data_IF_067783325740
#
_entry.id   IF_067783325740
#
_cell.length_a   1.000
_cell.length_b   1.000
_cell.length_c   1.000
_cell.angle_alpha   90.00
_cell.angle_beta   90.00
_cell.angle_gamma   90.00
#
_symmetry.space_group_name_H-M   'P 1'
#
loop_
_entity.id
_entity.type
_entity.pdbx_description
1 polymer ?
#
# COMPACT_ATOMS: atom_id res chain seq x y z
N UNK A 1 20.50 20.45 18.30
CA UNK A 1 19.36 20.67 16.84
C UNK A 1 18.26 19.61 17.41
N UNK A 2 16.78 20.10 17.44
CA UNK A 2 16.09 19.16 17.37
C UNK A 2 15.55 18.75 15.82
N UNK A 3 15.62 17.85 15.39
CA UNK A 3 15.33 17.61 13.94
C UNK A 3 13.45 17.15 14.29
N UNK A 4 12.84 18.10 13.77
CA UNK A 4 10.83 17.93 13.82
C UNK A 4 10.68 17.69 13.07
N UNK A 5 11.29 16.95 11.72
CA UNK A 5 10.33 17.08 10.40
C UNK A 5 10.88 15.53 10.00
N UNK A 6 9.86 14.47 9.27
CA UNK A 6 10.13 12.91 9.33
C UNK A 6 9.51 12.87 8.42
N UNK A 7 9.81 11.83 7.20
CA UNK A 7 8.44 11.43 6.14
C UNK A 7 7.83 9.76 7.14
N UNK A 8 7.04 9.74 7.03
CA UNK A 8 6.16 8.59 7.65
C UNK A 8 5.31 8.00 6.02
N UNK A 9 5.72 6.47 6.41
CA UNK A 9 4.44 5.78 5.10
C UNK A 9 3.12 5.76 5.58
N UNK A 10 1.97 5.89 5.09
CA UNK A 10 0.61 5.40 5.53
C UNK A 10 0.10 4.79 4.58
N UNK A 11 -0.23 3.63 5.18
CA UNK A 11 -0.54 2.58 4.32
C UNK A 11 -2.30 2.65 4.71
N UNK A 12 -3.41 2.53 3.42
CA UNK A 12 -4.71 2.91 3.65
C UNK A 12 -5.29 1.65 3.06
N UNK A 13 -5.96 0.64 3.22
CA UNK A 13 -7.04 -0.20 2.76
C UNK A 13 -8.11 0.63 1.78
N UNK A 14 -7.58 0.70 0.30
CA UNK A 14 -8.67 0.85 -0.22
C UNK A 14 -9.85 0.53 -0.33
N UNK A 15 -9.51 -1.57 -0.85
CA UNK A 15 -10.27 -2.66 -1.59
C UNK A 15 -10.36 -3.63 -1.19
N UNK A 16 -11.10 -4.94 -0.75
CA UNK A 16 -10.95 -5.94 -0.77
C UNK A 16 -11.70 -6.95 -2.12
N UNK A 17 -10.69 -7.89 -3.06
CA UNK A 17 -11.49 -8.22 -3.66
C UNK A 17 -10.80 -10.09 -3.76
N UNK A 18 -10.96 -10.68 -5.19
CA UNK A 18 -10.81 -12.11 -4.95
C UNK A 18 -9.76 -11.85 -6.35
N UNK A 19 -8.65 -12.70 -6.66
CA UNK A 19 -7.54 -12.48 -7.50
C UNK A 19 -7.02 -14.17 -7.74
N UNK A 20 -6.17 -14.63 -9.20
CA UNK A 20 -6.21 -14.99 -9.24
C UNK A 20 -4.47 -15.41 -9.05
N UNK A 21 -4.03 -15.68 -7.57
CA UNK A 21 -2.78 -15.51 -7.35
C UNK A 21 -1.97 -16.13 -7.94
N UNK A 22 -0.47 -15.86 -8.53
CA UNK A 22 0.29 -16.86 -9.59
C UNK A 22 0.89 -17.27 -8.65
N UNK A 23 1.08 -17.25 -7.06
CA UNK A 23 2.02 -18.19 -6.25
C UNK A 23 1.07 -19.18 -5.81
N UNK A 24 0.23 -18.88 -5.47
CA UNK A 24 -1.15 -20.28 -5.47
C UNK A 24 -2.02 -21.11 -6.26
N UNK A 25 -1.77 -20.49 -7.33
CA UNK A 25 -2.71 -21.15 -8.64
C UNK A 25 -4.40 -20.95 -8.31
N UNK A 26 -4.35 -20.27 -7.28
CA UNK A 26 -5.98 -20.43 -6.76
C UNK A 26 -6.32 -19.11 -6.83
N UNK A 27 -7.84 -18.59 -7.02
CA UNK A 27 -8.99 -17.50 -6.59
C UNK A 27 -8.39 -16.90 -4.88
N UNK A 28 -7.69 -16.18 -4.54
CA UNK A 28 -7.71 -15.55 -3.06
C UNK A 28 -8.28 -14.65 -2.90
N UNK A 29 -8.56 -14.30 -1.71
CA UNK A 29 -9.20 -12.74 -1.55
C UNK A 29 -7.61 -11.79 -1.26
N UNK A 30 -7.84 -10.87 -1.49
CA UNK A 30 -6.79 -9.60 -1.52
C UNK A 30 -7.44 -8.23 -0.51
N UNK A 31 -6.52 -7.87 -0.33
CA UNK A 31 -6.27 -6.72 0.10
C UNK A 31 -5.37 -5.28 -0.68
N UNK A 32 -6.28 -4.67 -1.32
CA UNK A 32 -5.18 -3.61 -2.18
C UNK A 32 -5.22 -1.78 -0.79
N UNK A 33 -4.27 -2.14 -0.92
CA UNK A 33 -3.48 -1.04 -0.65
C UNK A 33 -3.07 -0.10 -1.02
N UNK A 34 -3.07 1.56 -0.41
CA UNK A 34 -2.44 2.64 -1.03
C UNK A 34 -1.82 2.82 -0.08
N UNK A 35 -0.13 2.95 -0.32
CA UNK A 35 0.62 3.55 0.22
C UNK A 35 1.58 4.96 -0.03
N UNK A 36 0.92 5.61 1.02
CA UNK A 36 1.43 6.92 0.48
C UNK A 36 2.64 7.77 1.43
N UNK A 37 3.19 8.35 1.43
CA UNK A 37 4.41 9.04 1.97
C UNK A 37 3.84 10.81 2.26
N UNK A 38 3.59 10.79 4.24
CA UNK A 38 3.30 11.80 4.19
C UNK A 38 4.87 12.77 5.04
N UNK A 39 4.97 13.98 4.88
CA UNK A 39 5.64 14.76 5.30
C UNK A 39 5.32 15.10 6.96
N UNK A 40 5.59 14.81 8.11
CA UNK A 40 5.33 15.22 8.72
C UNK A 40 6.14 16.59 9.78
N UNK A 41 5.93 17.09 10.06
CA UNK A 41 6.51 18.28 10.59
C UNK A 41 5.92 18.83 11.77
N UNK A 42 6.31 18.89 12.99
CA UNK A 42 5.87 19.17 14.43
C UNK A 42 4.82 18.32 14.67
N UNK A 43 5.39 16.75 14.38
CA UNK A 43 3.86 15.61 14.77
C UNK A 43 2.82 15.89 13.40
N UNK A 44 2.64 17.20 12.57
CA UNK A 44 1.23 17.08 12.04
C UNK A 44 1.67 16.66 10.72
N UNK A 45 0.66 16.26 9.83
CA UNK A 45 1.00 15.79 8.43
C UNK A 45 0.94 16.66 7.55
N UNK A 46 1.74 17.57 7.33
CA UNK A 46 1.39 18.58 6.45
C UNK A 46 0.98 18.43 5.07
N UNK A 47 2.44 17.58 4.35
CA UNK A 47 2.04 17.47 3.13
C UNK A 47 2.19 16.42 2.18
N UNK A 48 1.54 15.55 1.38
CA UNK A 48 1.61 14.36 1.13
C UNK A 48 3.13 14.64 -0.02
N UNK A 49 3.92 13.78 0.24
CA UNK A 49 5.38 13.54 -0.36
C UNK A 49 5.23 12.45 -1.96
N UNK A 50 5.30 12.56 -2.65
CA UNK A 50 5.70 11.45 -4.06
C UNK A 50 4.01 11.33 -4.28
N UNK A 51 3.67 10.29 -5.02
CA UNK A 51 2.97 9.68 -5.82
C UNK A 51 2.41 8.58 -4.74
N UNK A 52 0.68 8.29 -4.88
CA UNK A 52 0.02 6.94 -3.75
C UNK A 52 1.15 5.75 -4.55
N UNK A 53 1.24 5.30 -4.07
CA UNK A 53 1.68 3.85 -4.32
C UNK A 53 1.03 2.45 -4.44
N UNK A 54 -0.04 2.05 -5.29
CA UNK A 54 -1.04 0.90 -4.64
C UNK A 54 -0.54 -0.67 -4.90
N UNK A 55 -0.71 -1.30 -3.76
CA UNK A 55 0.26 -2.63 -3.41
C UNK A 55 -1.43 -3.48 -3.19
N UNK A 56 -1.03 -4.75 -3.77
CA UNK A 56 -2.26 -5.61 -3.46
C UNK A 56 -1.31 -6.64 -2.42
N UNK A 57 -2.28 -7.41 -1.62
CA UNK A 57 -1.40 -8.08 -0.58
C UNK A 57 -2.40 -9.21 -0.73
N UNK A 58 -2.26 -10.74 -1.01
CA UNK A 58 -2.51 -11.76 -0.94
C UNK A 58 -2.90 -12.59 0.63
N UNK A 59 -4.34 -12.64 0.70
CA UNK A 59 -4.41 -13.17 2.36
C UNK A 59 -4.19 -14.50 1.94
N UNK A 60 -3.87 -15.20 1.53
CA UNK A 60 -3.48 -16.38 1.05
C UNK A 60 -1.87 -17.01 1.35
N UNK A 61 -0.82 -16.21 0.58
CA UNK A 61 0.30 -16.08 0.80
C UNK A 61 1.05 -14.94 1.60
N UNK A 62 0.73 -13.96 1.72
CA UNK A 62 0.94 -12.76 2.39
C UNK A 62 1.48 -11.96 1.43
N UNK A 63 2.23 -12.52 0.16
CA UNK A 63 2.57 -11.27 -0.76
C UNK A 63 2.50 -10.30 -1.05
N UNK A 64 2.94 -8.76 -1.11
CA UNK A 64 2.64 -8.03 -1.48
C UNK A 64 2.97 -7.60 -2.89
N UNK A 65 2.05 -7.29 -3.95
CA UNK A 65 2.56 -6.95 -5.18
C UNK A 65 2.29 -5.69 -5.65
N UNK A 66 2.67 -4.62 -6.66
CA UNK A 66 2.56 -3.59 -6.83
C UNK A 66 1.22 -3.75 -7.73
N UNK A 67 0.11 -3.04 -7.61
CA UNK A 67 -1.11 -3.22 -8.01
C UNK A 67 -1.14 -3.03 -9.61
N UNK A 68 0.11 -2.06 -10.38
CA UNK A 68 0.32 -1.93 -11.57
C UNK A 68 0.47 -2.90 -12.35
N UNK A 69 1.35 -4.10 -11.84
CA UNK A 69 1.57 -5.36 -12.33
C UNK A 69 0.71 -6.37 -12.18
N UNK A 70 0.03 -6.48 -11.34
CA UNK A 70 -1.51 -7.46 -11.23
C UNK A 70 -2.54 -6.40 -11.31
N UNK A 71 -3.51 -6.11 -12.17
CA UNK A 71 -4.60 -5.46 -12.65
C UNK A 71 -5.57 -6.47 -12.01
N UNK A 72 -6.79 -5.97 -11.17
CA UNK A 72 -7.80 -6.86 -11.12
C UNK A 72 -8.24 -7.02 -12.24
N UNK A 73 -8.95 -8.61 -12.41
CA UNK A 73 -9.48 -9.18 -13.76
C UNK A 73 -11.09 -8.60 -13.67
#
# INVERSE_FOLDING_TARGET
MILFFGTRLRRRLLDTGTFRCPLCGVDRPYDHLEVRTWFHLFWVPVVPLGRPQEALRCHGCGVEWPAGLAGPA
#
